data_IF_960106176606
#
_entry.id   IF_960106176606
#
_cell.length_a   1.000
_cell.length_b   1.000
_cell.length_c   1.000
_cell.angle_alpha   90.00
_cell.angle_beta   90.00
_cell.angle_gamma   90.00
#
_symmetry.space_group_name_H-M   'P 1'
#
loop_
_entity.id
_entity.type
_entity.pdbx_description
1 polymer ?
#
# COMPACT_ATOMS: atom_id res chain seq x y z
N UNK A 1 23.47 -31.10 -42.84
CA UNK A 1 24.51 -30.56 -41.56
C UNK A 1 24.52 -29.18 -41.46
N UNK A 2 23.88 -28.46 -40.61
CA UNK A 2 23.54 -27.15 -40.57
C UNK A 2 24.54 -26.52 -39.66
N UNK A 3 25.14 -25.28 -40.77
CA UNK A 3 25.95 -24.52 -39.82
C UNK A 3 26.18 -23.29 -39.13
N UNK A 4 24.65 -23.35 -38.94
CA UNK A 4 24.83 -22.46 -37.82
C UNK A 4 24.28 -22.82 -36.54
N UNK A 5 24.36 -24.01 -36.03
CA UNK A 5 24.55 -24.72 -34.82
C UNK A 5 25.85 -24.48 -33.82
N UNK A 6 27.25 -24.85 -34.93
CA UNK A 6 28.13 -24.71 -34.62
C UNK A 6 28.77 -23.05 -33.58
N UNK A 7 28.29 -22.34 -34.49
CA UNK A 7 28.40 -20.88 -34.25
C UNK A 7 27.91 -21.02 -33.11
N UNK A 8 26.56 -20.79 -32.61
CA UNK A 8 25.74 -20.98 -31.43
C UNK A 8 26.49 -20.96 -29.76
N UNK A 9 26.97 -22.97 -30.51
CA UNK A 9 27.49 -23.27 -29.01
C UNK A 9 29.36 -22.83 -28.73
N UNK A 10 29.58 -22.27 -29.77
CA UNK A 10 31.31 -21.43 -29.21
C UNK A 10 30.86 -20.61 -28.22
N UNK A 11 30.17 -19.89 -28.95
CA UNK A 11 29.62 -18.18 -28.58
C UNK A 11 29.39 -18.34 -27.13
N UNK A 12 28.24 -19.10 -26.29
CA UNK A 12 27.81 -19.17 -25.31
C UNK A 12 29.18 -19.71 -24.05
N UNK A 13 29.83 -20.58 -24.62
CA UNK A 13 31.29 -21.38 -23.89
C UNK A 13 31.88 -20.14 -23.92
N UNK A 14 32.27 -19.15 -24.37
CA UNK A 14 32.90 -18.24 -24.47
C UNK A 14 32.38 -16.74 -23.26
N UNK A 15 31.00 -17.37 -23.14
CA UNK A 15 30.72 -15.63 -22.40
C UNK A 15 30.77 -16.66 -20.97
N UNK A 16 30.19 -17.96 -20.66
CA UNK A 16 30.78 -18.44 -19.38
C UNK A 16 31.63 -17.93 -18.47
N UNK A 17 33.08 -18.28 -19.74
CA UNK A 17 34.38 -18.22 -18.74
C UNK A 17 34.77 -16.91 -18.71
N UNK A 18 34.16 -15.80 -19.19
CA UNK A 18 34.56 -14.48 -19.35
C UNK A 18 33.89 -13.83 -17.93
N UNK A 19 32.69 -14.46 -17.49
CA UNK A 19 31.91 -13.86 -16.07
C UNK A 19 33.18 -14.35 -15.13
N UNK A 20 32.93 -15.62 -15.28
CA UNK A 20 33.90 -17.03 -14.36
C UNK A 20 35.26 -15.79 -14.09
N UNK A 21 35.77 -15.21 -14.86
CA UNK A 21 37.21 -14.57 -15.05
C UNK A 21 36.91 -13.63 -13.87
N UNK A 22 35.56 -12.92 -14.46
CA UNK A 22 35.42 -11.55 -13.45
C UNK A 22 34.93 -11.46 -12.35
N UNK A 23 34.23 -12.61 -12.02
CA UNK A 23 34.13 -12.66 -10.70
C UNK A 23 34.99 -13.46 -9.66
N UNK A 24 36.53 -13.96 -10.00
CA UNK A 24 37.42 -14.40 -9.54
C UNK A 24 38.61 -12.88 -9.49
N UNK A 25 38.46 -12.32 -10.35
CA UNK A 25 39.25 -10.63 -10.44
C UNK A 25 38.62 -10.15 -9.32
N UNK A 26 37.60 -9.93 -9.64
CA UNK A 26 36.37 -9.07 -8.42
C UNK A 26 36.46 -9.57 -7.01
N UNK A 27 36.72 -11.18 -6.95
CA UNK A 27 37.40 -11.77 -5.48
C UNK A 27 38.77 -11.36 -4.89
N UNK A 28 39.47 -11.66 -6.00
CA UNK A 28 41.11 -11.30 -5.75
C UNK A 28 40.83 -10.00 -5.20
N UNK A 29 40.67 -8.79 -5.89
CA UNK A 29 40.56 -7.38 -5.41
C UNK A 29 40.15 -6.91 -4.37
N UNK A 30 38.48 -7.44 -4.03
CA UNK A 30 38.32 -7.64 -2.70
C UNK A 30 38.97 -8.15 -1.32
N UNK A 31 39.63 -8.92 -1.59
CA UNK A 31 40.62 -9.93 -0.95
C UNK A 31 41.73 -9.08 -0.05
N UNK A 32 42.58 -8.17 -1.66
CA UNK A 32 43.71 -7.79 -1.77
C UNK A 32 43.62 -6.43 -1.16
N UNK A 33 42.34 -5.61 -1.52
CA UNK A 33 41.83 -4.38 -0.70
C UNK A 33 41.72 -4.45 1.16
N UNK A 34 41.22 -5.90 1.32
CA UNK A 34 41.17 -6.21 2.67
C UNK A 34 42.22 -6.06 3.65
N UNK A 35 43.33 -6.67 2.53
CA UNK A 35 44.73 -6.91 3.19
C UNK A 35 45.49 -5.39 3.18
N UNK A 36 45.53 -4.72 2.76
CA UNK A 36 46.01 -3.16 2.33
C UNK A 36 45.39 -2.17 3.61
N UNK A 37 44.07 -2.23 4.20
CA UNK A 37 44.10 -1.47 4.98
C UNK A 37 44.14 -1.67 6.59
N UNK A 38 45.53 -2.78 6.62
CA UNK A 38 45.54 -2.76 8.16
C UNK A 38 46.41 -1.53 8.46
N UNK A 39 45.75 -0.73 9.07
CA UNK A 39 45.59 0.34 9.90
C UNK A 39 44.84 0.08 11.53
N UNK A 40 45.69 0.37 12.93
CA UNK A 40 44.61 0.31 14.12
C UNK A 40 43.88 0.73 13.91
N UNK A 41 42.88 0.67 13.52
CA UNK A 41 41.56 1.47 14.08
C UNK A 41 40.50 -0.19 14.83
N UNK A 42 40.69 0.07 16.18
CA UNK A 42 39.62 -0.51 17.08
C UNK A 42 38.26 -0.74 16.36
N UNK A 43 37.86 -1.22 15.35
CA UNK A 43 36.57 -1.86 14.89
C UNK A 43 36.84 -3.14 15.28
N UNK A 44 35.62 -3.64 16.17
CA UNK A 44 35.34 -5.01 16.30
C UNK A 44 34.84 -5.14 14.88
N UNK A 45 35.96 -6.05 14.05
CA UNK A 45 35.85 -7.08 12.87
C UNK A 45 34.32 -8.09 13.57
N UNK A 46 33.52 -7.53 13.48
CA UNK A 46 31.93 -8.60 13.60
C UNK A 46 32.23 -9.14 12.67
N UNK A 47 32.75 -10.66 12.67
CA UNK A 47 32.53 -11.79 11.09
C UNK A 47 31.10 -11.91 10.95
N UNK A 48 31.21 -11.57 9.85
CA UNK A 48 29.38 -11.26 9.34
C UNK A 48 28.92 -13.12 8.84
N UNK A 49 29.99 -13.80 9.03
CA UNK A 49 29.66 -15.31 9.27
C UNK A 49 29.02 -15.75 10.46
N UNK A 50 29.41 -15.36 11.67
CA UNK A 50 28.89 -15.10 13.27
C UNK A 50 27.68 -14.79 13.75
N UNK A 51 27.39 -13.23 12.53
CA UNK A 51 25.93 -12.80 12.24
C UNK A 51 24.85 -13.47 11.97
N UNK A 52 25.10 -14.48 10.81
CA UNK A 52 24.11 -15.17 9.94
C UNK A 52 24.03 -16.44 10.54
N UNK A 53 24.68 -16.84 11.94
CA UNK A 53 24.72 -18.22 12.16
C UNK A 53 23.56 -17.61 14.00
N UNK A 54 23.57 -16.77 14.10
CA UNK A 54 23.02 -16.11 15.61
C UNK A 54 21.83 -16.70 15.70
N UNK A 55 20.87 -17.18 16.41
CA UNK A 55 20.15 -17.91 16.84
C UNK A 55 18.89 -16.60 16.98
N UNK A 56 19.60 -15.40 17.75
CA UNK A 56 18.35 -14.61 18.14
C UNK A 56 17.77 -13.63 17.14
N UNK A 57 18.88 -13.39 16.23
CA UNK A 57 19.08 -12.72 14.74
C UNK A 57 17.68 -13.74 13.88
N UNK A 58 18.00 -15.15 13.37
CA UNK A 58 16.86 -15.87 13.01
C UNK A 58 15.85 -15.78 13.51
N UNK A 59 15.75 -15.45 14.78
CA UNK A 59 14.00 -15.81 15.52
C UNK A 59 13.32 -14.24 14.90
N UNK A 60 13.82 -13.28 15.07
CA UNK A 60 13.74 -11.70 14.58
C UNK A 60 13.55 -11.99 13.52
N UNK A 61 14.63 -12.42 12.51
CA UNK A 61 14.13 -12.92 11.04
C UNK A 61 12.49 -13.36 10.84
N UNK A 62 12.40 -14.46 11.75
CA UNK A 62 11.54 -15.25 11.42
C UNK A 62 9.96 -14.68 11.88
N UNK A 63 10.22 -14.02 12.93
CA UNK A 63 8.77 -13.30 13.52
C UNK A 63 8.75 -12.10 12.44
N UNK A 64 9.39 -11.51 11.96
CA UNK A 64 9.25 -10.52 10.83
C UNK A 64 8.53 -10.95 9.87
N UNK A 65 9.12 -12.26 9.43
CA UNK A 65 8.68 -12.69 8.37
C UNK A 65 7.04 -12.92 8.71
N UNK A 66 7.10 -14.06 9.51
CA UNK A 66 5.44 -14.49 10.30
C UNK A 66 4.43 -13.32 10.38
N UNK A 67 4.98 -11.79 11.15
CA UNK A 67 4.32 -10.76 10.86
C UNK A 67 3.71 -10.54 9.59
N UNK A 68 4.88 -10.29 8.80
CA UNK A 68 4.07 -9.77 7.37
C UNK A 68 3.29 -10.65 6.59
N UNK A 69 3.55 -12.16 6.82
CA UNK A 69 2.41 -13.06 5.92
C UNK A 69 1.60 -12.99 6.60
N UNK A 70 0.94 -12.63 8.27
CA UNK A 70 -0.36 -12.63 8.66
C UNK A 70 -1.26 -11.67 8.16
N UNK A 71 -0.21 -10.50 8.25
CA UNK A 71 -0.38 -9.54 7.75
C UNK A 71 -1.26 -9.19 5.98
N UNK A 72 -0.32 -9.85 5.12
CA UNK A 72 -0.94 -10.18 3.86
C UNK A 72 -1.99 -10.85 3.90
N UNK A 73 -1.92 -12.33 4.56
CA UNK A 73 -3.09 -12.91 4.63
C UNK A 73 -4.60 -11.97 4.91
N UNK A 74 -4.35 -11.45 6.18
CA UNK A 74 -5.54 -10.80 6.35
C UNK A 74 -6.35 -9.85 5.55
N UNK A 75 -5.29 -8.97 4.74
CA UNK A 75 -5.51 -8.24 3.85
C UNK A 75 -6.02 -8.72 2.56
N UNK A 76 -5.69 -10.08 2.15
CA UNK A 76 -5.96 -10.71 1.26
C UNK A 76 -7.38 -11.41 1.82
N UNK A 77 -7.66 -11.79 2.91
CA UNK A 77 -9.47 -12.01 3.09
C UNK A 77 -10.28 -11.10 3.46
N UNK A 78 -9.75 -9.50 3.58
CA UNK A 78 -10.65 -8.62 3.29
C UNK A 78 -10.78 -8.12 2.30
N UNK A 79 -9.95 -8.44 1.35
CA UNK A 79 -10.18 -7.19 -0.40
C UNK A 79 -10.99 -9.02 -0.98
N UNK A 80 -10.74 -10.33 -0.54
CA UNK A 80 -11.61 -11.70 -0.92
C UNK A 80 -13.53 -11.09 -0.14
N UNK A 81 -13.49 -10.46 0.69
CA UNK A 81 -14.72 -9.43 1.71
C UNK A 81 -15.06 -8.32 0.74
N UNK A 82 -13.99 -7.88 -0.28
CA UNK A 82 -14.80 -6.68 -1.17
C UNK A 82 -14.30 -5.24 -0.06
N UNK A 83 -13.47 -5.50 0.55
CA UNK A 83 -12.89 -4.02 0.90
C UNK A 83 -11.78 -3.88 0.14
N UNK A 84 -11.33 -2.44 0.49
CA UNK A 84 -10.61 -1.84 -0.72
C UNK A 84 -11.47 -0.77 -1.86
N UNK A 85 -12.81 -1.33 -1.79
CA UNK A 85 -13.63 -1.10 -3.15
C UNK A 85 -14.63 -0.06 -2.88
N UNK A 86 -15.02 0.84 -3.74
CA UNK A 86 -16.34 1.14 -2.81
C UNK A 86 -17.07 1.16 -4.08
N UNK A 87 -18.53 0.19 -3.82
CA UNK A 87 -19.50 -0.48 -4.48
C UNK A 87 -20.54 -0.47 -4.17
N UNK A 88 -22.27 -0.23 -4.97
CA UNK A 88 -23.24 -0.30 -4.88
C UNK A 88 -23.26 -1.82 -4.59
N UNK A 89 -24.57 -1.72 -3.46
CA UNK A 89 -25.02 -3.32 -2.87
C UNK A 89 -26.15 -2.88 -2.69
N UNK A 90 -27.32 -3.88 -2.97
CA UNK A 90 -28.85 -3.82 -3.23
C UNK A 90 -29.11 -3.82 -1.68
N UNK A 91 -30.54 -3.61 -1.41
CA UNK A 91 -31.11 -3.78 0.39
C UNK A 91 -31.03 -5.48 0.41
N UNK A 92 -31.18 -6.04 -0.34
CA UNK A 92 -31.02 -7.76 -0.02
C UNK A 92 -29.76 -7.54 0.47
N UNK A 93 -28.92 -7.26 -0.15
CA UNK A 93 -27.17 -7.58 0.42
C UNK A 93 -27.27 -7.14 1.71
N UNK A 94 -27.82 -5.57 2.07
CA UNK A 94 -26.87 -5.20 2.96
C UNK A 94 -26.71 -5.43 4.01
N UNK A 95 -27.55 -6.57 4.88
CA UNK A 95 -27.13 -6.79 6.27
C UNK A 95 -26.16 -8.05 5.86
N UNK A 96 -25.96 -8.30 4.88
CA UNK A 96 -24.81 -9.31 4.61
C UNK A 96 -23.69 -8.62 5.03
N UNK A 97 -23.51 -7.29 4.16
CA UNK A 97 -22.07 -6.67 3.95
C UNK A 97 -22.18 -6.06 5.39
N UNK A 98 -22.84 -5.61 6.17
CA UNK A 98 -22.89 -4.76 7.35
C UNK A 98 -22.27 -5.45 8.16
N UNK A 99 -23.25 -6.85 8.39
CA UNK A 99 -22.45 -7.89 9.58
C UNK A 99 -21.47 -8.84 9.12
N UNK A 100 -21.17 -8.99 7.89
CA UNK A 100 -19.90 -9.82 7.61
C UNK A 100 -18.77 -9.01 7.84
N UNK A 101 -18.67 -8.06 8.30
CA UNK A 101 -17.18 -7.00 7.91
C UNK A 101 -17.15 -5.96 10.07
N UNK A 102 -16.26 -6.03 10.43
CA UNK A 102 -16.39 -5.53 11.42
C UNK A 102 -16.34 -4.05 11.81
N UNK A 103 -15.95 -3.47 10.37
CA UNK A 103 -15.99 -1.71 10.20
C UNK A 103 -16.75 -1.71 8.94
N UNK A 104 -17.60 -0.74 8.80
CA UNK A 104 -18.27 -0.69 7.57
C UNK A 104 -18.77 0.73 7.44
N UNK A 105 -18.94 1.59 6.45
CA UNK A 105 -19.75 2.76 5.62
C UNK A 105 -20.45 2.57 4.92
N UNK A 106 -21.50 2.63 5.42
CA UNK A 106 -22.92 2.74 4.06
C UNK A 106 -23.20 4.18 3.77
N UNK A 107 -22.80 4.57 2.75
CA UNK A 107 -23.78 5.74 1.91
C UNK A 107 -24.78 5.80 1.15
N UNK A 108 -25.99 6.29 2.55
CA UNK A 108 -27.08 6.03 1.70
C UNK A 108 -27.52 7.38 0.60
N UNK A 109 -27.52 7.12 -0.33
CA UNK A 109 -27.47 8.09 -1.12
C UNK A 109 -28.99 7.86 -2.30
N UNK A 110 -28.78 9.43 -3.44
CA UNK A 110 -29.56 8.81 -4.59
C UNK A 110 -29.39 9.81 -5.42
N UNK A 111 -29.30 9.53 -6.84
CA UNK A 111 -29.12 9.71 -8.18
C UNK A 111 -29.43 11.48 -8.24
N UNK A 112 -30.60 11.91 -8.25
CA UNK A 112 -30.82 13.59 -8.18
C UNK A 112 -30.32 14.40 -7.58
N UNK A 113 -29.14 14.22 -6.51
CA UNK A 113 -29.27 14.71 -5.32
C UNK A 113 -27.30 14.84 -5.49
N UNK A 114 -26.92 16.17 -5.99
CA UNK A 114 -25.93 16.78 -6.16
C UNK A 114 -24.62 16.71 -4.84
N UNK A 115 -25.44 16.63 -3.52
CA UNK A 115 -24.40 16.48 -2.45
C UNK A 115 -23.62 15.04 -2.55
N UNK A 116 -24.95 14.27 -2.94
CA UNK A 116 -24.37 13.12 -2.50
C UNK A 116 -23.64 12.56 -3.80
N UNK A 117 -23.27 13.03 -4.89
CA UNK A 117 -22.34 12.93 -5.67
C UNK A 117 -20.51 13.45 -5.01
N UNK A 118 -20.49 14.43 -4.02
CA UNK A 118 -19.62 14.85 -4.21
C UNK A 118 -18.79 13.74 -2.97
N UNK A 119 -20.05 13.51 -1.98
CA UNK A 119 -20.00 12.19 -0.85
C UNK A 119 -19.15 11.11 -1.63
N UNK A 120 -19.77 10.65 -2.82
CA UNK A 120 -19.36 9.24 -3.74
C UNK A 120 -17.47 9.68 -3.86
N UNK A 121 -17.28 10.73 -4.63
CA UNK A 121 -15.96 11.12 -4.85
C UNK A 121 -14.86 11.64 -4.00
N UNK A 122 -15.39 11.42 -2.39
CA UNK A 122 -14.21 11.32 -1.31
C UNK A 122 -14.71 10.29 -0.62
N UNK A 123 -15.39 9.50 -0.55
CA UNK A 123 -15.39 7.68 -0.38
C UNK A 123 -14.98 7.08 -0.82
N UNK A 124 -15.43 7.21 -2.57
CA UNK A 124 -14.36 6.17 -3.44
C UNK A 124 -12.55 6.19 -3.26
N UNK A 125 -12.33 7.77 -2.83
CA UNK A 125 -11.38 7.97 -2.60
C UNK A 125 -10.05 7.69 -1.60
N UNK A 126 -11.19 7.06 -0.67
CA UNK A 126 -10.84 6.92 0.62
C UNK A 126 -11.11 5.19 0.99
N UNK A 127 -11.78 4.38 0.27
CA UNK A 127 -11.68 3.29 -0.14
C UNK A 127 -10.75 2.36 -0.10
N UNK A 128 -9.75 2.65 -0.90
CA UNK A 128 -8.88 2.15 -1.61
C UNK A 128 -7.65 1.92 -0.11
N UNK A 129 -7.72 3.15 0.72
CA UNK A 129 -6.65 3.50 1.52
C UNK A 129 -6.80 2.66 2.54
N UNK A 130 -8.34 2.69 3.02
CA UNK A 130 -8.47 2.00 4.35
C UNK A 130 -9.46 0.84 4.29
N UNK A 131 -8.37 -0.19 4.04
CA UNK A 131 -8.79 -1.76 3.31
C UNK A 131 -9.10 -2.77 4.97
N UNK A 132 -8.83 -1.99 5.56
CA UNK A 132 -9.49 -2.53 7.32
C UNK A 132 -10.72 -1.71 7.61
N UNK A 133 -11.70 -1.54 6.49
CA UNK A 133 -13.06 -0.94 6.43
C UNK A 133 -14.04 -1.08 5.23
N UNK A 134 -14.29 -1.19 5.38
CA UNK A 134 -15.54 -1.61 4.12
C UNK A 134 -16.59 -0.35 3.70
N UNK A 135 -16.36 -0.05 2.46
CA UNK A 135 -17.12 0.93 1.62
C UNK A 135 -18.13 0.75 0.74
N UNK A 136 -19.16 1.26 1.22
CA UNK A 136 -20.69 0.34 0.80
C UNK A 136 -21.29 1.63 0.29
N UNK A 137 -22.12 1.88 -1.12
CA UNK A 137 -23.19 2.56 -0.88
C UNK A 137 -24.53 2.06 -1.66
N UNK A 138 -25.90 2.37 -1.10
CA UNK A 138 -27.05 1.83 -1.30
C UNK A 138 -28.24 2.92 -2.05
N UNK A 139 -28.36 3.38 -2.91
CA UNK A 139 -29.65 4.27 -3.14
C UNK A 139 -30.67 3.68 -2.36
N UNK A 140 -31.06 5.19 -1.54
CA UNK A 140 -31.85 5.37 -0.63
C UNK A 140 -33.95 5.26 -1.28
N UNK A 141 -33.97 5.31 -2.66
CA UNK A 141 -34.99 5.19 -3.14
C UNK A 141 -35.62 3.60 -3.18
N UNK A 142 -34.60 2.46 -3.88
CA UNK A 142 -34.57 1.18 -3.81
C UNK A 142 -34.64 0.24 -2.61
N UNK A 143 -34.35 1.35 -1.47
CA UNK A 143 -34.22 0.69 -0.16
C UNK A 143 -34.70 0.81 0.82
N UNK A 144 -35.99 1.33 1.03
CA UNK A 144 -37.29 1.75 1.44
C UNK A 144 -37.53 1.40 2.74
N UNK A 145 -37.15 -0.06 3.49
CA UNK A 145 -36.85 -0.70 4.80
C UNK A 145 -36.06 -0.25 5.75
N UNK A 146 -34.46 -0.18 5.13
CA UNK A 146 -33.70 0.48 5.58
C UNK A 146 -33.87 2.07 5.58
N UNK A 147 -34.00 2.87 4.96
CA UNK A 147 -34.45 4.32 4.93
C UNK A 147 -35.16 4.49 6.41
N UNK A 148 -36.26 3.84 6.20
CA UNK A 148 -37.18 4.10 7.63
C UNK A 148 -36.59 3.26 8.71
N UNK A 149 -36.34 1.94 8.65
CA UNK A 149 -35.78 1.51 9.96
C UNK A 149 -34.65 2.17 10.64
N UNK A 150 -34.05 3.03 9.81
CA UNK A 150 -32.90 3.46 10.14
C UNK A 150 -32.92 5.34 10.66
N UNK A 151 -34.20 5.72 10.53
CA UNK A 151 -34.75 7.41 10.09
C UNK A 151 -33.92 8.03 8.87
N UNK A 152 -33.29 7.80 8.14
CA UNK A 152 -32.79 8.62 7.03
C UNK A 152 -33.77 9.90 6.57
N UNK A 153 -33.37 10.88 6.87
CA UNK A 153 -34.85 12.20 6.42
C UNK A 153 -34.14 12.88 5.40
N UNK A 154 -32.56 12.67 5.84
CA UNK A 154 -31.56 14.16 4.57
C UNK A 154 -30.85 12.89 4.03
N UNK A 155 -30.41 13.37 2.52
CA UNK A 155 -29.20 13.06 1.79
C UNK A 155 -27.98 14.09 1.35
N UNK A 156 -27.08 13.54 1.72
CA UNK A 156 -26.54 12.23 1.51
C UNK A 156 -26.40 11.88 2.95
N UNK A 157 -26.66 10.54 3.39
CA UNK A 157 -26.38 10.11 5.00
C UNK A 157 -25.82 8.92 4.85
N UNK A 158 -24.38 8.76 5.64
CA UNK A 158 -23.32 8.11 5.96
C UNK A 158 -23.31 7.46 7.23
N UNK A 159 -23.75 6.14 7.19
CA UNK A 159 -24.32 5.50 8.64
C UNK A 159 -23.22 4.86 8.92
N UNK A 160 -21.98 4.88 10.11
CA UNK A 160 -21.62 4.16 10.59
C UNK A 160 -21.61 3.07 11.25
N UNK A 161 -21.03 1.52 11.03
CA UNK A 161 -21.11 0.16 11.20
C UNK A 161 -20.09 -0.32 12.11
N UNK A 162 -20.17 -1.20 13.12
CA UNK A 162 -19.17 -1.83 13.99
C UNK A 162 -19.50 -3.47 14.05
N UNK A 163 -19.25 -4.09 13.57
CA UNK A 163 -19.79 -5.33 14.14
C UNK A 163 -21.34 -5.35 13.92
N UNK A 164 -21.59 -5.37 13.03
CA UNK A 164 -23.39 -5.29 12.66
C UNK A 164 -23.94 -3.68 13.07
N UNK A 165 -23.59 -3.37 14.55
CA UNK A 165 -24.34 -1.98 14.92
C UNK A 165 -23.93 -0.49 14.39
N UNK A 166 -24.62 0.08 14.06
CA UNK A 166 -24.92 1.52 13.83
C UNK A 166 -24.59 2.16 14.90
N UNK A 167 -23.11 2.78 14.73
CA UNK A 167 -22.52 3.70 16.04
C UNK A 167 -22.76 4.94 16.00
N UNK A 168 -22.47 5.42 14.90
CA UNK A 168 -22.40 6.84 14.33
C UNK A 168 -22.99 7.37 13.06
N UNK A 169 -23.37 8.48 12.60
CA UNK A 169 -24.14 9.04 11.19
C UNK A 169 -23.58 10.37 10.74
N UNK A 170 -23.08 10.64 9.83
CA UNK A 170 -22.97 11.71 8.84
C UNK A 170 -24.04 11.95 8.62
N UNK A 171 -24.85 13.34 8.70
CA UNK A 171 -25.90 13.73 7.98
C UNK A 171 -25.71 15.15 6.84
N UNK A 172 -26.23 14.95 5.54
CA UNK A 172 -25.60 15.82 4.96
C UNK A 172 -23.77 16.15 5.11
N UNK A 173 -23.76 17.41 5.26
CA UNK A 173 -22.68 18.29 5.36
C UNK A 173 -22.32 18.84 6.66
N UNK A 174 -23.56 18.61 7.66
CA UNK A 174 -23.57 18.75 8.87
C UNK A 174 -22.18 19.34 9.69
N UNK A 175 -21.63 18.33 9.82
CA UNK A 175 -19.96 18.08 10.30
C UNK A 175 -19.28 18.50 9.48
N UNK A 176 -18.99 18.77 8.22
CA UNK A 176 -18.27 19.39 7.46
C UNK A 176 -18.57 20.86 7.35
N UNK A 177 -19.00 21.42 7.93
CA UNK A 177 -19.51 22.84 7.93
C UNK A 177 -19.82 23.62 6.95
N UNK A 178 -20.63 22.40 6.50
CA UNK A 178 -21.94 22.79 5.64
C UNK A 178 -21.60 23.71 4.55
N UNK A 179 -20.66 23.61 3.88
CA UNK A 179 -20.12 23.42 3.08
C UNK A 179 -20.02 22.30 1.61
N UNK A 180 -19.91 22.29 0.62
CA UNK A 180 -19.93 21.74 -0.63
C UNK A 180 -18.25 21.12 -1.17
N UNK A 181 -17.49 22.45 -0.98
CA UNK A 181 -16.21 22.53 -0.88
C UNK A 181 -15.04 21.69 -0.18
N UNK A 182 -15.87 20.97 0.54
CA UNK A 182 -14.39 20.19 1.69
C UNK A 182 -13.74 19.11 1.24
N UNK A 183 -12.58 19.45 1.46
CA UNK A 183 -11.28 18.24 1.30
C UNK A 183 -11.40 16.81 1.76
N UNK A 184 -10.69 15.98 1.06
CA UNK A 184 -11.54 14.21 1.58
C UNK A 184 -10.45 14.36 2.69
N UNK A 185 -9.48 14.90 3.55
CA UNK A 185 -8.60 15.23 4.44
C UNK A 185 -9.76 15.37 5.71
N UNK A 186 -10.70 16.03 5.39
CA UNK A 186 -11.18 17.19 6.09
C UNK A 186 -12.63 15.44 6.64
N UNK A 187 -13.16 15.17 6.10
CA UNK A 187 -13.92 13.68 5.89
C UNK A 187 -13.17 12.47 6.43
N UNK A 188 -12.09 12.22 5.95
CA UNK A 188 -11.00 11.38 6.76
C UNK A 188 -11.12 11.51 8.43
N UNK A 189 -10.66 13.21 8.63
CA UNK A 189 -10.86 13.15 9.95
C UNK A 189 -11.31 12.86 10.80
N UNK A 190 -12.84 13.25 10.36
CA UNK A 190 -14.23 12.94 11.03
C UNK A 190 -14.52 11.48 11.57
N UNK A 191 -13.86 10.64 10.19
CA UNK A 191 -14.02 9.21 10.25
C UNK A 191 -13.20 8.63 11.53
N UNK A 192 -12.16 9.35 11.69
CA UNK A 192 -10.86 8.94 12.63
C UNK A 192 -11.13 9.19 14.03
N UNK A 193 -11.78 10.73 14.03
CA UNK A 193 -12.43 11.06 15.27
C UNK A 193 -13.45 9.94 15.69
N UNK A 194 -14.43 9.52 14.70
CA UNK A 194 -15.46 8.53 15.33
C UNK A 194 -14.83 7.28 14.94
N UNK A 195 -13.61 6.74 15.13
CA UNK A 195 -12.92 5.76 14.78
C UNK A 195 -13.52 4.44 13.82
N UNK A 196 -14.64 5.18 13.28
CA UNK A 196 -14.63 3.80 12.01
C UNK A 196 -13.35 3.48 11.24
N UNK A 197 -12.32 4.46 11.12
CA UNK A 197 -11.18 4.12 10.08
C UNK A 197 -9.67 4.35 11.04
N UNK A 198 -8.93 3.48 11.18
CA UNK A 198 -7.57 3.62 11.76
C UNK A 198 -6.40 4.95 11.12
N UNK A 199 -5.66 5.09 11.96
CA UNK A 199 -4.55 5.74 12.07
C UNK A 199 -3.65 5.47 10.63
N UNK A 200 -3.50 6.39 9.49
CA UNK A 200 -2.57 5.99 8.70
C UNK A 200 -1.52 5.96 9.53
N UNK A 201 -0.61 4.33 9.75
CA UNK A 201 0.37 4.34 9.88
C UNK A 201 1.36 5.14 8.87
N UNK A 202 2.42 5.38 9.00
CA UNK A 202 2.86 5.75 8.22
C UNK A 202 4.32 4.57 7.93
N UNK A 203 3.94 3.37 7.92
CA UNK A 203 4.36 2.57 7.07
C UNK A 203 4.93 2.79 5.99
N UNK A 204 6.46 3.12 5.75
CA UNK A 204 6.93 3.15 4.88
C UNK A 204 6.76 2.70 3.34
N UNK A 205 5.95 3.09 2.48
CA UNK A 205 5.68 2.77 1.17
C UNK A 205 6.82 3.13 0.07
N UNK A 206 7.85 2.84 0.40
CA UNK A 206 8.57 2.26 -0.95
C UNK A 206 8.35 1.01 -1.43
N UNK A 207 6.92 1.07 -2.47
CA UNK A 207 7.13 -0.35 -3.51
C UNK A 207 6.10 0.73 -4.27
N UNK A 208 5.77 0.65 -5.49
CA UNK A 208 5.35 1.04 -6.70
C UNK A 208 4.55 2.61 -6.71
N UNK A 209 5.56 3.76 -7.12
CA UNK A 209 5.60 4.59 -8.15
C UNK A 209 6.46 5.53 -9.06
N UNK A 210 6.73 4.94 -10.32
CA UNK A 210 6.88 5.59 -11.46
C UNK A 210 8.59 5.71 -11.60
N UNK A 211 8.92 4.80 -12.26
CA UNK A 211 10.15 4.52 -13.17
C UNK A 211 10.79 5.71 -13.84
N UNK A 212 10.52 6.79 -14.06
CA UNK A 212 10.19 8.51 -14.84
C UNK A 212 10.77 9.40 -14.42
N UNK A 213 11.36 9.43 -13.47
CA UNK A 213 11.56 11.20 -12.62
C UNK A 213 13.02 11.44 -12.17
N UNK A 214 14.08 10.21 -11.60
CA UNK A 214 15.51 10.50 -11.86
C UNK A 214 16.89 9.96 -12.80
N UNK A 215 16.58 10.71 -13.97
CA UNK A 215 17.52 10.67 -14.98
C UNK A 215 17.65 11.87 -14.96
N UNK A 216 18.23 12.97 -14.37
CA UNK A 216 18.91 14.36 -13.83
C UNK A 216 20.36 14.28 -13.68
N UNK A 217 21.15 13.31 -14.29
CA UNK A 217 22.54 13.23 -14.11
C UNK A 217 23.20 14.73 -14.52
N UNK A 218 23.50 14.98 -13.08
CA UNK A 218 24.68 16.06 -13.31
C UNK A 218 26.35 16.42 -13.99
N UNK A 219 25.74 17.14 -15.16
CA UNK A 219 26.90 17.21 -16.03
C UNK A 219 27.64 18.09 -15.06
N UNK A 220 28.77 17.25 -14.18
CA UNK A 220 29.61 18.35 -14.51
C UNK A 220 30.92 18.62 -15.39
N UNK A 221 31.13 20.48 -15.99
CA UNK A 221 31.46 20.54 -17.17
C UNK A 221 32.59 20.67 -16.01
N UNK A 222 33.48 20.11 -16.68
CA UNK A 222 35.14 19.82 -16.12
C UNK A 222 36.15 20.94 -17.07
N UNK A 223 36.06 22.20 -16.52
CA UNK A 223 36.89 23.16 -17.00
C UNK A 223 38.22 22.56 -17.17
N UNK A 224 38.62 21.45 -18.18
CA UNK A 224 40.12 21.58 -18.14
C UNK A 224 41.25 22.71 -18.69
N UNK A 225 41.89 23.77 -17.81
CA UNK A 225 42.93 24.42 -18.07
C UNK A 225 44.47 24.04 -18.23
N UNK A 226 44.80 24.82 -19.10
CA UNK A 226 45.92 24.70 -19.35
C UNK A 226 46.42 23.21 -20.86
N UNK A 227 46.84 23.44 -21.84
CA UNK A 227 48.49 23.75 -22.26
C UNK A 227 48.31 24.48 -23.66
N UNK A 228 49.59 25.50 -23.94
CA UNK A 228 49.97 26.34 -24.90
C UNK A 228 49.26 27.14 -25.69
#
# INVERSE_FOLDING_TARGET
>A
MDPDAVKSTLSNLAFGNVIAAAARDLQKEMVTKDKAQAAPASHDEVDLDELLDDPELEKLHAERIAALKKEAEKREVLKRQGHGEYREITEGDFLGEVTGSEKVICHFYHHEFYRCKIMDKHLRALAPIYVGTKFVKLDAENAPFFVAKLAIKTLPCVILFKKGIAVDRLVGFQDLGSKDDFSTRALENILKMKGIIDEKKDDDDNDEESESKNRRVRSSTAQDSDSD
#
